data_IF_053188163128
#
_entry.id   IF_053188163128
#
_cell.length_a   1.000
_cell.length_b   1.000
_cell.length_c   1.000
_cell.angle_alpha   90.00
_cell.angle_beta   90.00
_cell.angle_gamma   90.00
#
_symmetry.space_group_name_H-M   'P 1'
#
loop_
_entity.id
_entity.type
_entity.pdbx_description
1 polymer ?
#
# COMPACT_ATOMS: atom_id res chain seq x y z
N UNK A 1 -9.80 4.61 16.00
CA UNK A 1 -8.61 4.59 16.03
C UNK A 1 -8.11 5.59 15.26
N UNK A 2 -6.81 5.59 15.31
CA UNK A 2 -5.72 6.40 14.29
C UNK A 2 -5.60 5.82 13.26
N UNK A 3 -5.67 5.89 12.08
CA UNK A 3 -4.99 5.24 11.14
C UNK A 3 -4.58 6.34 10.34
N UNK A 4 -2.90 5.52 10.00
CA UNK A 4 -1.99 6.24 9.14
C UNK A 4 -2.44 5.72 7.77
N UNK A 5 -2.23 6.30 6.80
CA UNK A 5 -2.25 6.06 4.93
C UNK A 5 -1.06 6.61 4.48
N UNK A 6 0.15 5.35 3.66
CA UNK A 6 0.95 5.91 3.38
C UNK A 6 1.21 5.06 1.82
N UNK A 7 1.03 6.32 0.68
CA UNK A 7 1.24 6.20 -0.90
C UNK A 7 2.06 6.96 -1.61
N UNK A 8 2.88 6.09 -2.48
CA UNK A 8 3.72 7.04 -3.24
C UNK A 8 3.24 7.52 -4.79
N UNK A 9 2.71 6.70 -5.29
CA UNK A 9 2.11 7.13 -6.73
C UNK A 9 0.57 7.54 -7.21
N UNK A 10 -0.42 6.45 -6.64
CA UNK A 10 -1.40 6.55 -7.50
C UNK A 10 -3.06 6.46 -6.26
N UNK A 11 -3.41 7.41 -6.49
CA UNK A 11 -4.88 7.72 -5.57
C UNK A 11 -6.17 7.25 -6.38
N UNK A 12 -6.16 7.53 -7.25
CA UNK A 12 -7.20 6.54 -7.98
C UNK A 12 -8.10 5.43 -7.90
N UNK A 13 -7.66 4.13 -7.18
CA UNK A 13 -7.70 3.01 -6.29
C UNK A 13 -8.29 3.76 -5.02
N UNK A 14 -7.32 4.22 -3.88
CA UNK A 14 -7.52 4.59 -2.50
C UNK A 14 -8.51 5.23 -2.28
N UNK A 15 -9.01 6.19 -2.96
CA UNK A 15 -10.11 7.32 -2.84
C UNK A 15 -11.04 6.28 -2.05
N UNK A 16 -11.82 5.42 -2.68
CA UNK A 16 -12.99 4.80 -1.63
C UNK A 16 -12.50 4.55 -0.58
N UNK A 17 -11.61 3.43 -0.60
CA UNK A 17 -10.85 3.25 0.46
C UNK A 17 -10.71 3.91 1.92
N UNK A 18 -9.80 4.86 1.41
CA UNK A 18 -9.56 6.36 2.37
C UNK A 18 -10.86 6.97 2.99
N UNK A 19 -11.85 7.17 2.25
CA UNK A 19 -12.98 7.46 2.37
C UNK A 19 -13.99 7.06 3.31
N UNK A 20 -13.51 5.35 2.81
CA UNK A 20 -14.60 4.41 4.32
C UNK A 20 -13.98 4.59 5.27
N UNK A 21 -12.71 4.48 5.44
CA UNK A 21 -11.63 4.57 6.28
C UNK A 21 -12.04 5.92 6.94
N UNK A 22 -12.52 7.42 6.50
CA UNK A 22 -12.60 8.38 7.15
C UNK A 22 -13.56 8.81 7.45
N UNK A 23 -14.92 7.55 7.12
CA UNK A 23 -16.29 7.48 8.09
C UNK A 23 -16.22 7.10 9.41
N UNK A 24 -14.87 5.74 9.55
CA UNK A 24 -14.97 5.38 10.66
C UNK A 24 -14.15 5.47 12.03
N UNK A 25 -12.83 6.34 11.16
CA UNK A 25 -11.81 6.25 11.85
C UNK A 25 -11.15 7.66 11.43
N UNK A 26 -9.88 8.21 12.34
CA UNK A 26 -9.52 9.10 12.21
C UNK A 26 -7.90 9.33 11.60
N UNK A 27 -8.25 9.40 9.92
CA UNK A 27 -7.25 9.53 8.96
C UNK A 27 -6.47 10.42 9.04
N UNK A 28 -4.94 9.89 8.58
CA UNK A 28 -4.00 11.40 8.61
C UNK A 28 -3.18 10.04 7.37
N UNK A 29 -2.56 11.37 6.65
CA UNK A 29 -2.51 10.97 4.99
C UNK A 29 -0.39 11.02 5.16
N UNK A 30 0.53 10.69 5.04
CA UNK A 30 2.08 10.65 5.22
C UNK A 30 2.44 11.62 3.88
N UNK A 31 2.79 12.58 3.91
CA UNK A 31 3.18 13.32 3.47
C UNK A 31 4.94 13.21 3.05
N UNK A 32 5.69 13.18 2.12
CA UNK A 32 6.66 12.76 1.83
C UNK A 32 7.30 14.64 1.46
N UNK A 33 8.27 14.75 2.54
CA UNK A 33 8.66 16.62 2.38
C UNK A 33 9.59 16.40 1.99
N UNK A 34 9.95 16.50 0.79
CA UNK A 34 11.62 16.49 -0.04
C UNK A 34 11.88 18.12 0.17
N UNK A 35 13.28 18.34 0.44
CA UNK A 35 13.79 19.42 0.35
C UNK A 35 14.35 19.97 -1.13
N UNK A 36 14.72 21.02 -1.66
CA UNK A 36 15.34 21.08 -2.68
C UNK A 36 16.59 22.06 -3.05
N UNK A 37 17.48 21.39 -2.34
CA UNK A 37 19.00 22.12 -2.16
C UNK A 37 20.15 21.40 -2.79
N UNK A 38 20.76 22.11 -3.21
CA UNK A 38 21.21 21.62 -5.07
C UNK A 38 22.25 20.52 -4.61
N UNK A 39 23.42 20.52 -3.29
CA UNK A 39 24.61 19.76 -2.97
C UNK A 39 24.28 18.91 -2.40
N UNK A 40 23.99 18.88 -1.35
CA UNK A 40 24.11 17.96 0.00
C UNK A 40 22.85 16.79 0.59
N UNK A 41 21.91 16.70 -0.41
CA UNK A 41 20.41 16.82 -0.19
C UNK A 41 20.37 14.87 0.12
N UNK A 42 20.68 13.78 -0.39
CA UNK A 42 20.41 12.77 -0.26
C UNK A 42 20.28 12.36 0.75
N UNK A 43 21.47 12.23 2.24
CA UNK A 43 21.58 11.85 3.26
C UNK A 43 21.00 12.54 3.98
N UNK A 44 20.92 13.71 4.07
CA UNK A 44 19.52 14.87 5.22
C UNK A 44 18.10 14.85 5.06
N UNK A 45 17.65 14.51 3.54
CA UNK A 45 16.69 13.98 3.14
C UNK A 45 16.45 12.55 3.74
N UNK A 46 17.13 11.78 3.91
CA UNK A 46 16.67 10.54 4.01
C UNK A 46 16.46 10.03 5.77
N UNK A 47 17.78 10.95 6.39
CA UNK A 47 17.65 11.03 8.04
C UNK A 47 16.42 11.22 7.98
N UNK A 48 15.86 12.52 7.52
CA UNK A 48 14.61 13.63 7.78
C UNK A 48 13.77 12.82 7.39
N UNK A 49 13.81 12.07 6.45
CA UNK A 49 12.41 11.23 6.05
C UNK A 49 11.85 10.09 7.27
N UNK A 50 13.50 9.40 7.46
CA UNK A 50 12.94 8.43 8.54
C UNK A 50 12.78 8.97 9.70
N UNK A 51 12.74 10.26 10.35
CA UNK A 51 12.52 10.69 11.47
C UNK A 51 11.11 10.90 11.18
N UNK A 52 10.68 11.43 10.25
CA UNK A 52 9.05 11.54 9.84
C UNK A 52 8.51 10.76 9.88
N UNK A 53 8.94 9.55 9.24
CA UNK A 53 8.10 7.89 9.64
C UNK A 53 7.98 7.84 10.46
N UNK A 54 8.81 8.12 11.34
CA UNK A 54 9.16 7.69 12.82
C UNK A 54 7.93 8.05 13.99
N UNK A 55 7.87 9.41 13.76
CA UNK A 55 6.66 10.22 14.52
C UNK A 55 5.71 10.00 13.40
N UNK A 56 5.18 8.98 12.54
CA UNK A 56 4.01 8.95 12.05
C UNK A 56 3.83 7.56 12.78
N UNK A 57 4.67 6.60 12.98
CA UNK A 57 4.22 5.42 12.62
C UNK A 57 3.74 5.46 14.16
N UNK A 58 4.57 6.89 15.29
CA UNK A 58 4.25 7.02 16.85
C UNK A 58 2.70 7.53 17.20
N UNK A 59 2.56 8.02 15.80
CA UNK A 59 1.16 8.80 16.15
C UNK A 59 0.18 8.17 15.87
N UNK A 60 0.01 7.13 14.99
CA UNK A 60 -1.21 6.25 14.58
C UNK A 60 -0.64 4.96 15.72
N UNK A 61 -2.26 4.17 15.25
CA UNK A 61 -2.23 2.90 16.16
C UNK A 61 -1.85 1.94 14.84
N UNK A 62 -2.57 2.03 13.50
CA UNK A 62 -2.34 1.31 12.41
C UNK A 62 -1.76 1.97 11.58
N UNK A 63 -0.95 1.52 10.29
CA UNK A 63 -0.68 2.30 9.26
C UNK A 63 -0.99 1.55 8.27
N UNK A 64 -1.33 1.86 7.12
CA UNK A 64 -1.56 1.31 5.85
C UNK A 64 -0.82 1.88 5.15
N UNK A 65 -0.19 1.22 4.44
CA UNK A 65 1.05 1.13 3.10
C UNK A 65 -0.06 0.18 1.89
N UNK A 66 -0.35 1.43 1.02
CA UNK A 66 -0.83 0.70 -0.61
C UNK A 66 0.74 1.23 -1.59
N UNK A 67 1.16 -0.51 -2.25
CA UNK A 67 2.09 -0.18 -2.81
C UNK A 67 3.38 -0.79 -1.66
N UNK A 68 4.06 -1.95 -2.41
CA UNK A 68 5.47 -2.20 -1.87
C UNK A 68 6.52 -1.39 -2.13
N UNK A 69 6.24 -0.12 -1.69
CA UNK A 69 7.48 0.91 -2.17
C UNK A 69 8.51 1.42 -1.00
N UNK A 70 9.46 2.14 -1.33
CA UNK A 70 10.26 2.71 -0.67
C UNK A 70 9.57 3.39 1.27
N UNK A 71 8.64 3.39 1.22
CA UNK A 71 7.62 3.76 2.45
C UNK A 71 7.49 2.74 3.48
N UNK A 72 7.44 1.38 2.60
CA UNK A 72 7.16 0.17 3.42
C UNK A 72 8.44 -0.35 3.50
N UNK A 73 9.51 -0.12 3.02
CA UNK A 73 10.72 -0.93 3.27
C UNK A 73 11.84 -0.14 4.73
N UNK A 74 11.79 1.44 4.79
CA UNK A 74 12.18 2.11 6.07
C UNK A 74 11.14 1.69 6.94
N UNK A 75 9.94 1.61 6.97
CA UNK A 75 8.96 1.76 8.33
C UNK A 75 9.19 0.15 8.45
N UNK A 76 9.32 -0.71 7.46
CA UNK A 76 9.66 -2.14 8.37
C UNK A 76 10.49 -2.35 9.42
N UNK A 77 11.95 -1.52 8.86
CA UNK A 77 13.28 -1.58 9.97
C UNK A 77 13.39 -0.28 10.56
N UNK A 78 12.19 0.25 11.29
CA UNK A 78 11.76 1.05 12.35
C UNK A 78 11.40 0.60 13.31
N UNK A 79 11.81 1.12 15.15
CA UNK A 79 11.52 0.31 15.62
C UNK A 79 9.59 -0.10 15.74
N UNK A 80 9.32 -0.66 16.31
CA UNK A 80 7.93 -1.31 15.62
C UNK A 80 6.64 -0.45 16.78
N UNK A 81 6.33 0.64 16.55
CA UNK A 81 5.75 1.71 16.85
C UNK A 81 4.10 1.50 17.00
N UNK A 82 3.71 0.79 15.93
CA UNK A 82 2.22 0.68 15.22
C UNK A 82 1.64 -0.45 14.44
N UNK A 83 0.92 -0.72 14.47
CA UNK A 83 -0.05 -1.73 13.08
C UNK A 83 0.68 -1.46 11.65
N UNK A 84 1.34 -2.40 11.49
CA UNK A 84 1.74 -2.04 9.77
C UNK A 84 0.86 -3.29 9.04
N UNK A 85 0.27 -2.62 7.96
CA UNK A 85 -0.56 -3.58 7.33
C UNK A 85 -0.30 -2.72 5.66
N UNK A 86 0.32 -3.88 4.47
CA UNK A 86 0.43 -2.97 3.67
C UNK A 86 -0.72 -4.24 2.37
N UNK A 87 -1.08 -3.44 1.23
CA UNK A 87 -1.58 -3.85 -0.19
C UNK A 87 -0.20 -4.09 -1.01
N UNK A 88 -0.37 -5.28 -2.04
CA UNK A 88 0.44 -5.71 -2.57
C UNK A 88 -0.31 -5.30 -4.06
N UNK A 89 0.02 -4.97 -5.02
CA UNK A 89 0.22 -5.13 -6.46
C UNK A 89 0.89 -5.53 -7.21
N UNK A 90 0.52 -6.17 -8.69
CA UNK A 90 1.34 -7.78 -9.22
C UNK A 90 2.71 -7.30 -9.74
N UNK A 91 3.35 -5.73 -9.90
CA UNK A 91 4.55 -5.18 -10.27
C UNK A 91 5.35 -4.87 -9.45
N UNK A 92 4.69 -4.96 -7.66
CA UNK A 92 5.97 -4.35 -6.71
C UNK A 92 6.60 -6.15 -6.24
N UNK A 93 6.08 -7.14 -6.48
CA UNK A 93 6.70 -8.36 -6.15
C UNK A 93 8.09 -8.59 -6.92
N UNK A 94 8.47 -8.02 -7.70
CA UNK A 94 9.38 -8.13 -8.47
C UNK A 94 10.77 -7.79 -8.15
N UNK A 95 10.56 -5.85 -7.28
CA UNK A 95 11.40 -5.13 -7.31
C UNK A 95 11.91 -5.09 -5.37
N UNK A 96 10.90 -4.55 -5.02
CA UNK A 96 10.82 -4.36 -3.53
C UNK A 96 10.43 -5.36 -2.34
N UNK A 97 10.01 -6.60 -2.51
CA UNK A 97 9.45 -7.54 -1.54
C UNK A 97 10.82 -8.04 -0.74
N UNK A 98 11.95 -8.39 -1.44
CA UNK A 98 12.85 -8.30 -0.69
C UNK A 98 13.68 -8.08 -0.22
N UNK A 99 13.00 -6.58 0.09
CA UNK A 99 13.75 -5.45 1.01
C UNK A 99 13.35 -5.17 1.96
N UNK A 100 11.78 -5.98 2.09
CA UNK A 100 10.99 -5.61 3.20
C UNK A 100 11.36 -6.36 4.44
N UNK A 101 11.10 -5.74 5.54
CA UNK A 101 11.14 -6.75 6.61
C UNK A 101 9.57 -7.15 6.98
N UNK A 102 9.38 -8.34 6.66
CA UNK A 102 8.24 -8.82 6.80
C UNK A 102 7.68 -9.56 8.40
N UNK A 103 8.86 -9.64 9.11
CA UNK A 103 8.96 -10.01 10.34
C UNK A 103 8.00 -8.77 11.20
N UNK A 104 8.12 -7.80 10.86
CA UNK A 104 7.15 -6.66 11.39
C UNK A 104 5.85 -6.14 10.59
N UNK A 105 5.72 -6.87 9.36
CA UNK A 105 4.43 -6.91 9.13
C UNK A 105 3.20 -7.58 9.65
N UNK A 106 2.34 -7.23 9.96
CA UNK A 106 1.34 -7.64 10.94
C UNK A 106 0.26 -7.98 10.00
N UNK A 107 -0.19 -7.27 9.12
CA UNK A 107 -0.78 -8.14 8.12
C UNK A 107 -0.73 -7.83 6.31
N UNK A 108 -0.90 -8.60 5.91
CA UNK A 108 -0.61 -8.56 3.84
C UNK A 108 -1.74 -8.62 3.27
N UNK A 109 -2.20 -7.54 2.07
CA UNK A 109 -3.04 -7.69 1.61
C UNK A 109 -2.80 -8.11 0.06
N UNK A 110 -3.48 -9.39 -0.36
CA UNK A 110 -2.91 -9.60 -1.94
C UNK A 110 -4.84 -9.42 -2.62
N UNK A 111 -4.14 -8.69 -3.56
CA UNK A 111 -5.35 -8.87 -4.65
C UNK A 111 -5.53 -9.72 -5.38
N UNK A 112 -5.26 -11.04 -5.53
CA UNK A 112 -5.84 -12.45 -5.74
C UNK A 112 -5.03 -13.67 -5.30
N UNK A 113 -5.73 -14.55 -5.00
CA UNK A 113 -5.29 -16.15 -5.07
C UNK A 113 -4.11 -16.61 -5.90
N UNK A 114 -3.97 -16.27 -6.93
CA UNK A 114 -2.19 -16.55 -7.81
C UNK A 114 -1.50 -15.17 -7.00
N UNK A 115 -1.29 -14.10 -6.93
CA UNK A 115 -0.54 -13.60 -6.14
C UNK A 115 -0.40 -14.07 -4.67
N UNK A 116 -1.32 -15.07 -4.10
CA UNK A 116 -0.90 -15.74 -2.47
C UNK A 116 0.04 -16.68 -2.51
N UNK A 117 -0.35 -17.51 -3.46
CA UNK A 117 0.52 -18.45 -4.33
C UNK A 117 1.61 -18.21 -4.54
N UNK A 118 2.11 -17.13 -5.19
CA UNK A 118 3.23 -16.66 -6.14
C UNK A 118 4.20 -15.89 -4.58
N UNK A 119 3.44 -15.08 -3.40
CA UNK A 119 4.27 -14.95 -1.86
C UNK A 119 4.25 -15.87 -1.23
N UNK A 120 3.37 -17.06 -1.23
CA UNK A 120 3.86 -18.09 -0.46
C UNK A 120 4.76 -19.41 -0.91
N UNK A 121 5.22 -19.45 -2.31
CA UNK A 121 6.50 -20.06 -2.69
C UNK A 121 7.62 -19.16 -2.13
N UNK A 122 7.64 -17.96 -2.00
CA UNK A 122 9.28 -16.52 -1.85
C UNK A 122 9.20 -16.64 -0.13
N UNK A 123 7.96 -16.76 0.24
CA UNK A 123 7.89 -16.08 1.61
C UNK A 123 6.90 -17.03 2.65
N UNK A 124 7.48 -18.27 2.79
CA UNK A 124 6.02 -19.21 3.44
C UNK A 124 5.98 -19.35 4.64
N UNK A 125 6.86 -18.36 5.29
CA UNK A 125 6.55 -18.03 7.07
C UNK A 125 5.68 -17.16 7.27
N UNK A 126 5.33 -16.04 6.44
CA UNK A 126 4.36 -15.39 6.64
C UNK A 126 3.25 -15.21 6.05
N UNK A 127 2.62 -16.84 5.45
CA UNK A 127 1.55 -16.66 4.95
C UNK A 127 0.35 -16.89 5.60
N UNK A 128 0.21 -16.95 6.84
CA UNK A 128 -0.37 -16.62 7.92
C UNK A 128 -1.09 -15.16 8.20
N UNK A 129 -0.16 -14.17 7.75
CA UNK A 129 -0.10 -13.07 7.65
C UNK A 129 -1.33 -12.44 6.61
N UNK A 130 -1.42 -13.32 5.31
CA UNK A 130 -1.68 -13.42 4.28
C UNK A 130 -3.46 -13.07 4.09
N UNK A 131 -4.33 -11.95 3.50
CA UNK A 131 -5.49 -12.03 3.04
C UNK A 131 -5.19 -11.77 1.91
N UNK A 132 -6.75 -12.55 0.93
CA UNK A 132 -6.77 -12.17 -0.19
C UNK A 132 -7.63 -11.19 -0.15
N UNK A 133 -8.22 -9.99 -0.87
CA UNK A 133 -8.97 -8.78 -1.00
C UNK A 133 -8.87 -8.50 -2.00
N UNK A 134 -9.88 -8.82 -3.24
CA UNK A 134 -10.06 -8.84 -4.70
C UNK A 134 -10.15 -7.36 -4.98
N UNK A 135 -9.75 -6.71 -5.89
CA UNK A 135 -10.42 -5.34 -6.27
C UNK A 135 -12.00 -5.60 -6.72
N UNK A 136 -12.53 -4.41 -6.29
CA UNK A 136 -14.35 -4.47 -6.48
C UNK A 136 -14.44 -3.46 -7.21
N UNK A 137 -15.74 -3.81 -7.96
CA UNK A 137 -16.36 -2.05 -8.62
C UNK A 137 -17.60 -1.81 -8.10
N UNK A 138 -18.07 -0.62 -7.75
CA UNK A 138 -18.92 -0.26 -7.41
C UNK A 138 -20.46 -0.75 -8.38
N UNK A 139 -20.79 -1.83 -8.07
CA UNK A 139 -22.13 -2.10 -8.99
C UNK A 139 -23.80 -1.01 -9.45
N UNK A 140 -23.61 0.26 -9.00
CA UNK A 140 -24.09 1.14 -8.88
C UNK A 140 -23.50 2.24 -10.11
N UNK A 141 -22.31 2.50 -9.56
CA UNK A 141 -21.76 3.10 -11.02
C UNK A 141 -21.20 2.49 -12.31
N UNK A 142 -21.11 0.71 -12.03
CA UNK A 142 -21.38 -0.28 -13.04
C UNK A 142 -22.06 -1.20 -13.07
N UNK A 143 -23.17 -0.74 -14.60
CA UNK A 143 -24.30 -1.53 -14.11
C UNK A 143 -23.82 -2.55 -15.60
N UNK A 144 -24.21 -4.11 -15.07
CA UNK A 144 -24.59 -4.80 -16.58
C UNK A 144 -25.48 -4.14 -17.30
N UNK A 145 -24.87 -3.89 -18.62
CA UNK A 145 -25.94 -3.59 -19.84
C UNK A 145 -25.87 -4.75 -21.05
N UNK A 146 -27.00 -5.25 -21.10
CA UNK A 146 -27.01 -6.27 -22.68
C UNK A 146 -26.60 -5.81 -23.96
N UNK A 147 -25.65 -6.23 -24.45
CA UNK A 147 -25.34 -5.48 -25.58
C UNK A 147 -25.06 -6.89 -27.08
N UNK A 148 -25.87 -6.51 -27.89
CA UNK A 148 -26.02 -7.60 -29.18
C UNK A 148 -24.33 -7.71 -29.38
N UNK A 149 -23.94 -8.77 -29.94
CA UNK A 149 -22.27 -9.27 -30.32
C UNK A 149 -22.09 -8.51 -31.67
N UNK A 150 -21.59 -7.92 -31.49
CA UNK A 150 -20.88 -6.67 -32.91
C UNK A 150 -19.39 -7.30 -33.29
N UNK A 151 -18.95 -7.85 -32.39
CA UNK A 151 -17.29 -8.19 -33.03
C UNK A 151 -16.31 -6.95 -32.51
N UNK A 152 -16.88 -6.22 -31.65
CA UNK A 152 -16.05 -5.02 -31.13
C UNK A 152 -14.72 -5.46 -30.01
N UNK A 153 -13.77 -4.86 -29.62
CA UNK A 153 -13.06 -5.50 -28.84
C UNK A 153 -12.76 -3.91 -27.94
N UNK A 154 -13.49 -3.31 -26.80
CA UNK A 154 -12.92 -2.32 -25.92
C UNK A 154 -11.80 -2.90 -24.99
N UNK A 155 -10.44 -1.83 -25.41
CA UNK A 155 -9.41 -2.29 -24.27
C UNK A 155 -9.23 -0.70 -23.39
N UNK A 156 -9.36 -0.84 -22.10
CA UNK A 156 -9.26 0.10 -21.35
C UNK A 156 -7.80 0.64 -21.58
N UNK A 157 -7.25 1.44 -21.68
CA UNK A 157 -5.98 1.92 -21.92
C UNK A 157 -5.69 2.75 -20.58
N UNK A 158 -5.29 1.78 -19.30
CA UNK A 158 -4.32 2.79 -18.38
C UNK A 158 -2.86 3.02 -18.84
#
# INVERSE_FOLDING_TARGET
>A
MRVGIAIEETWSFLHEIADELKAHHAVRLFERRTLALPVFNTRLNRMRFRRDMRHFMQANDVIFFEWASELLIEASHLPKACGIVTRLHRYEMYKWVDQVNWRAVDKIILVSQAKKREFGQRFPEYLDKVVVVTEAVDPQKFQPVEKPFGGNIGILCT
#
